data_IF_119922020443
#
_entry.id   IF_119922020443
#
_cell.length_a   1.000
_cell.length_b   1.000
_cell.length_c   1.000
_cell.angle_alpha   90.00
_cell.angle_beta   90.00
_cell.angle_gamma   90.00
#
_symmetry.space_group_name_H-M   'P 1'
#
loop_
_entity.id
_entity.type
_entity.pdbx_description
1 polymer ?
#
# COMPACT_ATOMS: atom_id res chain seq x y z
N UNK A 1 -26.12 -15.92 -25.03
CA UNK A 1 -27.66 -15.04 -24.96
C UNK A 1 -28.64 -16.21 -24.43
N UNK A 2 -29.60 -16.24 -23.29
CA UNK A 2 -29.75 -14.35 -23.02
C UNK A 2 -29.07 -14.41 -21.46
N UNK A 3 -30.30 -13.38 -21.01
CA UNK A 3 -29.28 -12.75 -20.13
C UNK A 3 -30.54 -12.89 -18.66
N UNK A 4 -30.47 -12.39 -17.55
CA UNK A 4 -31.24 -12.50 -16.04
C UNK A 4 -31.49 -13.43 -15.29
N UNK A 5 -31.09 -13.72 -13.80
CA UNK A 5 -31.78 -12.79 -12.98
C UNK A 5 -31.45 -11.78 -11.95
N UNK A 6 -32.16 -11.37 -10.85
CA UNK A 6 -31.61 -10.70 -9.50
C UNK A 6 -32.69 -11.97 -8.22
N UNK A 7 -32.06 -12.01 -7.50
CA UNK A 7 -32.19 -11.71 -6.00
C UNK A 7 -32.98 -13.33 -5.33
N UNK A 8 -33.11 -12.64 -3.96
CA UNK A 8 -33.12 -13.78 -2.95
C UNK A 8 -32.39 -14.82 -2.63
N UNK A 9 -32.33 -15.43 -1.54
CA UNK A 9 -32.37 -16.83 -0.64
C UNK A 9 -32.68 -17.55 -0.13
N UNK A 10 -32.81 -18.71 -0.47
CA UNK A 10 -33.60 -19.94 0.03
C UNK A 10 -32.68 -20.65 0.70
N UNK A 11 -32.55 -21.02 2.34
CA UNK A 11 -32.30 -22.42 2.79
C UNK A 11 -32.94 -23.52 2.10
N UNK A 12 -32.21 -24.73 1.63
CA UNK A 12 -31.82 -26.11 2.53
C UNK A 12 -31.38 -26.90 2.48
N UNK A 13 -31.08 -28.16 3.02
CA UNK A 13 -30.29 -28.98 3.06
C UNK A 13 -29.58 -30.23 1.98
N UNK A 14 -28.36 -30.69 2.02
CA UNK A 14 -28.06 -31.58 0.63
C UNK A 14 -28.20 -33.18 1.62
N UNK A 15 -28.16 -33.84 0.48
CA UNK A 15 -27.66 -35.32 0.09
C UNK A 15 -26.42 -35.54 -0.12
N UNK A 16 -26.19 -37.31 0.48
CA UNK A 16 -25.12 -37.87 0.31
C UNK A 16 -24.63 -38.46 -0.78
N UNK A 17 -23.33 -38.44 -1.05
CA UNK A 17 -22.69 -39.40 -1.53
C UNK A 17 -23.42 -40.98 -1.95
N UNK A 18 -23.08 -41.50 -3.39
CA UNK A 18 -23.11 -43.34 -3.08
C UNK A 18 -21.81 -43.68 -4.23
N UNK A 19 -21.26 -44.65 -4.47
CA UNK A 19 -20.41 -45.00 -5.29
C UNK A 19 -21.01 -47.14 -5.28
N UNK A 20 -20.25 -47.09 -6.85
CA UNK A 20 -20.13 -48.03 -7.36
C UNK A 20 -20.40 -48.17 -8.63
N UNK A 21 -19.71 -49.14 -9.72
CA UNK A 21 -18.61 -49.90 -9.83
C UNK A 21 -18.86 -51.17 -10.66
N UNK A 22 -18.90 -51.20 -11.89
CA UNK A 22 -18.54 -52.14 -12.87
C UNK A 22 -18.43 -51.03 -14.14
N UNK A 23 -17.58 -52.00 -15.48
CA UNK A 23 -16.26 -52.95 -15.27
C UNK A 23 -16.64 -54.03 -16.49
N UNK A 24 -16.34 -53.73 -17.59
CA UNK A 24 -15.96 -55.00 -18.57
C UNK A 24 -14.54 -53.53 -19.91
N UNK A 25 -14.07 -54.71 -20.19
CA UNK A 25 -13.41 -53.96 -21.67
C UNK A 25 -12.55 -55.53 -22.39
N UNK A 26 -11.79 -55.56 -23.63
CA UNK A 26 -11.09 -55.89 -24.26
C UNK A 26 -9.81 -55.01 -25.03
N UNK A 27 -9.28 -56.11 -25.47
CA UNK A 27 -7.57 -55.56 -25.46
C UNK A 27 -7.63 -55.69 -27.30
N UNK A 28 -6.27 -54.83 -27.73
CA UNK A 28 -5.37 -55.33 -28.73
C UNK A 28 -5.44 -54.16 -29.92
N UNK A 29 -4.07 -53.49 -30.39
CA UNK A 29 -3.13 -54.12 -30.24
C UNK A 29 -2.06 -52.96 -31.08
N UNK A 30 -0.50 -52.90 -30.71
CA UNK A 30 0.64 -52.38 -31.06
C UNK A 30 0.76 -53.09 -32.78
N UNK A 31 2.15 -52.19 -33.11
CA UNK A 31 3.36 -52.41 -33.50
C UNK A 31 4.29 -51.10 -33.16
N UNK A 32 5.77 -52.09 -33.16
CA UNK A 32 6.61 -51.19 -33.04
C UNK A 32 7.44 -51.27 -34.17
N UNK A 33 8.79 -50.72 -34.82
CA UNK A 33 9.26 -50.56 -35.09
C UNK A 33 11.42 -49.72 -34.87
N UNK A 34 12.23 -50.38 -35.17
CA UNK A 34 13.70 -50.29 -34.96
C UNK A 34 14.94 -51.11 -35.67
N UNK A 35 15.38 -51.19 -35.90
CA UNK A 35 17.16 -50.12 -35.60
C UNK A 35 17.63 -49.46 -35.48
N UNK A 36 19.17 -49.11 -35.43
CA UNK A 36 20.28 -49.66 -35.09
C UNK A 36 21.62 -48.45 -35.05
N UNK A 37 22.58 -48.90 -34.67
CA UNK A 37 24.14 -49.11 -34.33
C UNK A 37 24.69 -47.62 -34.92
N UNK A 38 25.72 -46.97 -34.31
CA UNK A 38 27.08 -47.48 -34.19
C UNK A 38 27.51 -46.74 -32.85
N UNK A 39 29.01 -46.80 -33.00
CA UNK A 39 29.78 -46.45 -31.53
C UNK A 39 31.14 -46.58 -31.88
N UNK A 40 31.94 -46.00 -30.73
CA UNK A 40 32.24 -45.36 -29.18
C UNK A 40 33.15 -44.12 -29.04
N UNK A 41 33.50 -44.03 -27.92
CA UNK A 41 33.69 -42.69 -27.27
C UNK A 41 35.10 -42.18 -27.80
N UNK A 42 35.24 -40.90 -26.96
CA UNK A 42 36.61 -40.00 -26.57
C UNK A 42 37.01 -39.41 -25.18
N UNK A 43 37.87 -39.13 -24.81
CA UNK A 43 38.35 -38.25 -23.58
C UNK A 43 38.31 -37.05 -22.96
N UNK A 44 38.59 -36.62 -21.81
CA UNK A 44 38.51 -35.57 -20.69
C UNK A 44 39.52 -34.28 -21.30
N UNK A 45 38.83 -33.35 -21.16
CA UNK A 45 39.88 -32.37 -20.19
C UNK A 45 38.85 -31.14 -20.20
N UNK A 46 38.49 -30.27 -18.83
CA UNK A 46 39.42 -28.93 -18.26
C UNK A 46 39.63 -28.17 -19.13
N UNK A 47 38.85 -26.76 -18.92
CA UNK A 47 39.58 -25.66 -17.65
C UNK A 47 38.54 -24.90 -17.43
N UNK A 48 38.74 -24.03 -16.58
CA UNK A 48 38.25 -22.26 -16.33
C UNK A 48 36.77 -22.56 -16.10
N UNK A 49 36.68 -21.81 -14.77
CA UNK A 49 36.51 -20.28 -14.32
C UNK A 49 36.25 -19.22 -15.41
N UNK A 50 35.09 -19.28 -14.53
CA UNK A 50 34.37 -17.89 -14.23
C UNK A 50 32.53 -17.85 -13.16
N UNK A 51 33.04 -17.08 -11.99
CA UNK A 51 31.75 -16.83 -11.26
C UNK A 51 30.87 -15.69 -11.88
N UNK A 52 29.69 -16.08 -12.69
CA UNK A 52 28.55 -14.79 -12.64
C UNK A 52 27.99 -14.69 -11.94
N UNK A 53 27.88 -13.79 -10.92
CA UNK A 53 27.21 -13.25 -10.25
C UNK A 53 25.91 -12.63 -10.87
N UNK A 54 24.40 -13.84 -11.00
CA UNK A 54 23.15 -13.36 -11.68
C UNK A 54 22.68 -11.65 -10.17
N UNK A 55 23.41 -11.07 -11.02
CA UNK A 55 22.34 -9.91 -10.34
C UNK A 55 20.94 -9.80 -10.74
N UNK A 56 20.42 -10.15 -10.23
CA UNK A 56 18.89 -10.02 -9.88
C UNK A 56 18.17 -8.60 -10.46
N UNK A 57 18.62 -7.94 -11.18
CA UNK A 57 18.37 -6.46 -11.32
C UNK A 57 16.88 -6.92 -11.58
N UNK A 58 15.34 -7.19 -10.63
CA UNK A 58 14.27 -6.52 -10.83
C UNK A 58 14.07 -4.98 -11.00
N UNK A 59 14.32 -4.96 -12.51
CA UNK A 59 14.47 -3.46 -12.83
C UNK A 59 12.99 -2.43 -12.43
N UNK A 60 12.21 -1.56 -12.05
CA UNK A 60 11.46 -0.91 -11.50
C UNK A 60 10.35 -0.88 -12.69
N UNK A 61 10.21 -2.05 -13.15
CA UNK A 61 8.63 -1.90 -13.80
C UNK A 61 7.44 -1.82 -12.93
N UNK A 62 7.09 -0.74 -12.73
CA UNK A 62 5.62 0.04 -12.53
C UNK A 62 5.34 0.27 -13.98
N UNK A 63 5.91 0.40 -14.54
CA UNK A 63 5.24 0.93 -15.99
C UNK A 63 4.86 0.49 -17.40
N UNK A 64 5.74 -0.89 -17.46
CA UNK A 64 5.12 -1.75 -19.17
C UNK A 64 4.52 -2.51 -18.96
N UNK A 65 4.36 -3.43 -18.19
CA UNK A 65 3.16 -4.70 -17.91
C UNK A 65 2.00 -4.59 -17.77
N UNK A 66 1.17 -2.94 -17.64
CA UNK A 66 0.17 -2.72 -17.28
C UNK A 66 -0.62 -2.96 -18.82
N UNK A 67 -0.33 -3.62 -20.04
CA UNK A 67 -0.53 -3.52 -21.04
C UNK A 67 -1.05 -4.81 -21.68
N UNK A 68 -1.05 -5.58 -20.49
CA UNK A 68 -1.37 -6.93 -20.84
C UNK A 68 -2.92 -7.31 -19.89
N UNK A 69 -3.81 -6.66 -19.21
CA UNK A 69 -4.80 -6.76 -19.10
C UNK A 69 -5.73 -6.37 -20.55
N UNK A 70 -6.10 -6.77 -21.31
CA UNK A 70 -6.79 -6.93 -22.43
C UNK A 70 -6.81 -5.87 -23.46
N UNK A 71 -5.13 -5.03 -23.50
CA UNK A 71 -5.30 -3.83 -23.68
C UNK A 71 -6.15 -2.59 -23.49
N UNK A 72 -6.69 -2.88 -21.97
CA UNK A 72 -7.45 -1.76 -21.21
C UNK A 72 -6.79 -0.91 -20.43
N UNK A 73 -6.29 0.34 -21.19
CA UNK A 73 -5.62 1.60 -20.35
C UNK A 73 -5.98 1.83 -18.92
N UNK A 74 -5.20 1.74 -17.59
CA UNK A 74 -5.82 2.05 -16.32
C UNK A 74 -5.50 3.62 -16.39
N UNK A 75 -6.45 4.21 -16.16
CA UNK A 75 -6.44 5.73 -16.41
C UNK A 75 -5.88 6.62 -14.97
N UNK A 76 -5.10 7.30 -15.00
CA UNK A 76 -4.60 7.93 -13.56
C UNK A 76 -4.68 9.51 -13.80
N UNK A 77 -5.92 10.29 -12.82
CA UNK A 77 -5.56 11.18 -12.81
C UNK A 77 -4.40 12.23 -12.06
N UNK A 78 -3.82 13.06 -12.81
CA UNK A 78 -2.28 13.75 -12.42
C UNK A 78 -2.48 15.16 -12.32
N UNK A 79 -4.02 16.08 -12.71
CA UNK A 79 -4.09 16.60 -12.76
C UNK A 79 -5.06 17.85 -11.20
N UNK A 80 -5.04 17.22 -10.20
CA UNK A 80 -5.41 17.58 -9.18
C UNK A 80 -6.96 17.37 -9.34
N UNK A 81 -7.79 17.46 -8.14
CA UNK A 81 -9.31 17.99 -8.34
C UNK A 81 -9.40 19.16 -8.19
N UNK A 82 -10.86 20.22 -9.21
CA UNK A 82 -11.44 19.15 -10.21
C UNK A 82 -11.13 18.53 -11.08
N UNK A 83 -11.52 17.25 -11.42
CA UNK A 83 -10.92 16.68 -12.64
C UNK A 83 -10.96 17.27 -13.65
N UNK A 84 -9.99 16.99 -14.33
CA UNK A 84 -9.68 18.08 -16.08
C UNK A 84 -10.79 17.52 -17.20
N UNK A 85 -11.05 18.47 -17.94
CA UNK A 85 -11.79 17.52 -19.24
C UNK A 85 -11.13 16.58 -19.49
N UNK A 86 -9.84 16.67 -20.28
CA UNK A 86 -9.53 15.62 -20.94
C UNK A 86 -9.26 14.33 -19.92
N UNK A 87 -8.86 14.74 -18.78
CA UNK A 87 -8.87 13.22 -18.00
C UNK A 87 -10.41 12.78 -17.55
N UNK A 88 -11.67 13.51 -17.63
CA UNK A 88 -12.97 13.39 -17.43
C UNK A 88 -13.60 12.58 -18.49
N UNK A 89 -13.17 12.81 -20.00
CA UNK A 89 -13.54 12.40 -21.33
C UNK A 89 -12.54 11.00 -21.69
N UNK A 90 -11.71 10.88 -21.23
CA UNK A 90 -10.76 9.67 -20.84
C UNK A 90 -11.56 8.48 -19.97
N UNK A 91 -12.51 9.00 -18.94
CA UNK A 91 -12.85 8.03 -18.22
C UNK A 91 -14.05 8.06 -18.49
N UNK A 92 -14.87 9.11 -19.64
CA UNK A 92 -16.34 8.36 -19.78
C UNK A 92 -15.51 7.73 -21.11
N UNK A 93 -14.98 7.74 -21.99
CA UNK A 93 -14.87 6.53 -22.40
C UNK A 93 -14.11 5.46 -23.08
N UNK A 94 -13.94 5.26 -21.32
CA UNK A 94 -13.21 3.86 -20.85
C UNK A 94 -14.67 3.19 -20.51
N UNK A 95 -15.54 4.11 -19.38
CA UNK A 95 -16.57 3.36 -18.77
C UNK A 95 -17.53 2.79 -20.21
N UNK A 96 -17.90 3.68 -21.01
CA UNK A 96 -19.02 3.83 -22.65
C UNK A 96 -18.44 2.59 -23.47
N UNK A 97 -16.47 2.32 -23.60
CA UNK A 97 -16.15 1.01 -23.97
C UNK A 97 -16.34 -0.55 -23.36
N UNK A 98 -16.71 -0.37 -21.98
CA UNK A 98 -16.50 -1.99 -21.11
C UNK A 98 -18.14 -1.90 -20.70
N UNK A 99 -18.76 -0.51 -20.34
CA UNK A 99 -20.18 -1.14 -20.14
C UNK A 99 -20.93 -1.42 -21.11
N UNK A 100 -22.15 -2.48 -21.30
CA UNK A 100 -22.88 -3.10 -22.12
C UNK A 100 -23.63 -2.47 -22.29
N UNK A 101 -24.42 -1.89 -21.66
CA UNK A 101 -24.79 -0.15 -22.34
C UNK A 101 -24.41 1.03 -21.47
N UNK A 102 -23.13 1.09 -22.33
CA UNK A 102 -22.19 2.33 -22.18
C UNK A 102 -22.58 3.47 -22.61
N UNK A 103 -22.97 3.80 -23.66
CA UNK A 103 -24.02 4.82 -24.35
C UNK A 103 -25.11 5.30 -23.44
N UNK A 104 -25.92 4.35 -22.92
CA UNK A 104 -27.42 4.51 -21.87
C UNK A 104 -26.73 5.05 -20.71
N UNK A 105 -25.73 4.36 -19.97
CA UNK A 105 -25.20 5.16 -18.88
C UNK A 105 -24.69 6.56 -19.18
N UNK A 106 -23.62 6.47 -20.23
CA UNK A 106 -23.18 7.77 -20.05
C UNK A 106 -24.67 9.16 -20.44
N UNK A 107 -25.72 8.81 -21.35
CA UNK A 107 -26.72 9.82 -21.27
C UNK A 107 -27.43 10.42 -20.03
N UNK A 108 -27.61 9.24 -19.42
CA UNK A 108 -28.09 8.69 -17.63
C UNK A 108 -27.78 9.47 -16.92
N UNK A 109 -26.14 9.72 -16.69
CA UNK A 109 -25.42 10.63 -16.09
C UNK A 109 -24.83 11.99 -16.40
N UNK A 110 -24.20 12.39 -17.19
CA UNK A 110 -23.64 13.28 -17.73
C UNK A 110 -24.98 14.23 -17.91
N UNK A 111 -24.70 15.56 -17.06
CA UNK A 111 -25.56 16.06 -17.55
C UNK A 111 -26.94 16.23 -16.59
N UNK A 112 -27.24 15.36 -16.12
CA UNK A 112 -28.33 14.80 -14.90
C UNK A 112 -27.89 15.84 -14.00
N UNK A 113 -29.63 16.47 -13.59
CA UNK A 113 -29.83 17.26 -12.68
C UNK A 113 -30.69 17.04 -11.13
N UNK A 114 -31.03 15.40 -11.78
CA UNK A 114 -31.73 14.74 -10.39
C UNK A 114 -30.61 13.47 -9.79
N UNK A 115 -29.36 13.24 -10.08
CA UNK A 115 -28.37 12.38 -9.27
C UNK A 115 -28.14 12.51 -7.82
N UNK A 116 -28.49 11.87 -7.40
CA UNK A 116 -28.77 11.47 -5.80
C UNK A 116 -26.86 12.37 -5.25
N UNK A 117 -27.50 13.36 -4.30
CA UNK A 117 -26.10 13.91 -3.71
C UNK A 117 -25.73 12.99 -2.54
N UNK A 118 -24.74 12.29 -2.54
CA UNK A 118 -23.60 11.09 -1.96
C UNK A 118 -23.66 11.93 -0.35
N UNK A 119 -23.45 11.37 0.20
CA UNK A 119 -23.36 11.85 2.17
C UNK A 119 -21.88 11.74 2.13
N UNK A 120 -21.29 12.95 2.54
CA UNK A 120 -19.93 12.97 2.48
C UNK A 120 -19.38 11.94 4.07
N UNK A 121 -18.73 10.76 3.86
CA UNK A 121 -18.59 9.75 5.09
C UNK A 121 -17.96 10.38 5.91
N UNK A 122 -18.05 10.77 7.14
CA UNK A 122 -17.55 11.54 8.64
C UNK A 122 -15.52 10.88 9.25
N UNK A 123 -15.02 11.11 8.90
CA UNK A 123 -13.64 10.45 9.03
C UNK A 123 -13.48 10.41 11.28
N UNK A 124 -13.39 9.02 11.27
CA UNK A 124 -13.69 8.22 12.25
C UNK A 124 -13.00 8.78 13.70
N UNK A 125 -13.36 9.53 14.65
CA UNK A 125 -12.43 9.79 15.72
C UNK A 125 -13.15 8.88 16.89
N UNK A 126 -11.74 9.01 18.10
CA UNK A 126 -12.05 7.91 18.97
C UNK A 126 -12.16 8.49 20.64
N UNK A 127 -13.07 7.98 21.44
CA UNK A 127 -12.20 8.63 22.99
C UNK A 127 -11.14 7.51 22.97
N UNK A 128 -10.13 7.72 24.07
CA UNK A 128 -8.87 7.47 24.51
C UNK A 128 -9.53 5.47 25.27
N UNK A 129 -10.38 5.30 25.51
CA UNK A 129 -11.22 4.25 26.18
C UNK A 129 -11.56 3.09 25.11
N UNK A 130 -11.38 3.46 23.75
CA UNK A 130 -11.86 2.96 22.63
C UNK A 130 -11.10 1.85 21.98
N UNK A 131 -11.17 0.36 22.02
CA UNK A 131 -10.49 -0.54 22.23
C UNK A 131 -9.94 -0.87 20.78
N UNK A 132 -8.56 -1.00 20.85
CA UNK A 132 -7.64 -1.24 18.93
C UNK A 132 -8.65 -1.66 18.13
N UNK A 133 -9.05 -3.01 18.49
CA UNK A 133 -9.82 -3.58 17.31
C UNK A 133 -11.24 -2.93 16.83
N UNK A 134 -12.12 -1.91 17.87
CA UNK A 134 -13.26 -1.25 17.61
C UNK A 134 -13.00 0.44 16.08
N UNK A 135 -11.43 0.65 16.74
CA UNK A 135 -10.92 1.90 15.95
C UNK A 135 -10.47 1.23 14.93
N UNK A 136 -9.88 -0.11 14.78
CA UNK A 136 -9.69 -0.57 13.61
C UNK A 136 -10.74 -1.02 12.41
N UNK A 137 -11.66 -1.50 12.86
CA UNK A 137 -13.34 -1.73 12.56
C UNK A 137 -13.72 -0.67 11.83
N UNK A 138 -13.86 0.99 12.36
CA UNK A 138 -14.21 2.40 12.41
C UNK A 138 -13.57 2.51 11.24
N UNK A 139 -11.83 2.50 11.19
CA UNK A 139 -11.22 3.15 10.44
C UNK A 139 -11.71 2.26 8.74
N UNK A 140 -11.86 0.65 8.77
CA UNK A 140 -12.37 -0.34 7.75
C UNK A 140 -13.78 0.07 7.25
N UNK A 141 -14.44 0.55 8.33
CA UNK A 141 -16.24 0.85 7.65
C UNK A 141 -15.65 2.33 6.81
N UNK A 142 -14.95 3.27 7.19
CA UNK A 142 -14.68 4.28 6.39
C UNK A 142 -14.19 4.21 5.52
N UNK A 143 -13.64 3.15 4.95
CA UNK A 143 -12.76 2.97 3.65
C UNK A 143 -13.78 2.49 3.10
N UNK A 144 -14.39 1.53 3.62
CA UNK A 144 -15.49 0.97 2.77
C UNK A 144 -16.75 2.23 2.09
N UNK A 145 -16.84 2.69 3.32
CA UNK A 145 -17.96 3.58 2.75
C UNK A 145 -17.65 4.71 1.62
N UNK A 146 -15.94 4.79 1.58
CA UNK A 146 -15.57 5.97 0.78
C UNK A 146 -15.78 4.62 -0.94
N UNK A 147 -16.03 3.38 -1.01
CA UNK A 147 -16.29 2.34 -1.77
C UNK A 147 -14.87 2.06 -2.60
N UNK A 148 -15.08 0.63 -3.20
CA UNK A 148 -13.93 0.61 -4.13
C UNK A 148 -13.77 1.40 -5.58
N UNK A 149 -12.98 2.05 -6.15
CA UNK A 149 -12.93 2.44 -6.90
C UNK A 149 -12.94 1.50 -8.57
N UNK A 150 -14.16 1.70 -9.24
CA UNK A 150 -15.08 0.65 -10.22
C UNK A 150 -14.74 1.68 -11.46
N UNK A 151 -15.13 2.87 -11.80
CA UNK A 151 -14.46 3.83 -12.88
C UNK A 151 -13.69 3.50 -14.17
N UNK A 152 -12.52 3.21 -13.67
CA UNK A 152 -11.27 2.66 -14.40
C UNK A 152 -9.87 4.03 -14.25
N UNK A 153 -10.63 5.25 -13.76
CA UNK A 153 -9.69 6.35 -13.45
C UNK A 153 -9.60 6.01 -11.88
N UNK A 154 -8.16 5.88 -11.48
CA UNK A 154 -7.95 6.19 -10.24
C UNK A 154 -7.82 7.97 -10.34
N UNK A 155 -8.16 8.32 -9.22
CA UNK A 155 -8.54 10.04 -8.90
C UNK A 155 -7.58 10.65 -7.84
N UNK A 156 -6.70 9.66 -7.43
CA UNK A 156 -5.17 10.12 -6.54
C UNK A 156 -3.96 9.38 -6.89
N UNK A 157 -2.82 10.52 -7.50
CA UNK A 157 -1.83 9.85 -7.86
C UNK A 157 -0.47 9.42 -6.75
N UNK A 158 -0.83 8.39 -6.53
CA UNK A 158 0.15 7.74 -5.26
C UNK A 158 1.19 6.77 -5.66
N UNK A 159 2.39 7.96 -6.27
CA UNK A 159 3.75 7.30 -6.17
C UNK A 159 4.31 7.01 -4.92
N UNK A 160 4.64 5.54 -5.02
CA UNK A 160 5.77 4.82 -3.97
C UNK A 160 6.45 5.47 -3.63
N UNK A 161 7.84 5.67 -4.41
CA UNK A 161 8.75 6.41 -4.10
C UNK A 161 8.77 8.14 -3.38
N UNK A 162 7.57 8.77 -3.59
CA UNK A 162 7.59 10.04 -2.39
C UNK A 162 7.28 9.32 -0.94
N UNK A 163 7.77 10.46 0.05
CA UNK A 163 8.23 10.57 1.07
C UNK A 163 7.15 10.62 2.17
N UNK A 164 6.95 9.89 3.60
CA UNK A 164 5.88 9.91 4.00
C UNK A 164 4.59 10.58 4.22
N UNK A 165 5.52 11.77 4.14
CA UNK A 165 4.74 13.18 4.64
C UNK A 165 4.12 13.81 3.38
N UNK A 166 4.65 13.62 2.28
CA UNK A 166 4.12 13.94 0.67
C UNK A 166 3.12 12.61 0.27
N UNK A 167 2.70 11.51 1.08
CA UNK A 167 1.70 10.74 0.90
C UNK A 167 0.70 10.91 2.04
N UNK A 168 1.14 11.76 3.22
CA UNK A 168 -0.26 12.17 4.66
C UNK A 168 -0.70 13.40 3.84
N UNK A 169 -0.28 13.93 2.96
CA UNK A 169 -1.03 15.13 2.09
C UNK A 169 -2.30 14.61 1.48
N UNK A 170 -1.74 13.04 0.51
CA UNK A 170 -3.09 13.31 -0.67
C UNK A 170 -3.72 12.22 0.44
N UNK A 171 -3.56 11.28 1.51
CA UNK A 171 -4.30 10.94 2.31
C UNK A 171 -5.46 11.65 3.06
N UNK A 172 -4.82 12.87 3.17
CA UNK A 172 -5.94 14.12 3.54
C UNK A 172 -6.45 14.81 2.83
N UNK A 173 -6.26 14.60 1.45
CA UNK A 173 -6.57 14.88 -0.35
C UNK A 173 -8.11 14.02 0.11
N UNK A 174 -8.03 12.77 0.06
CA UNK A 174 -8.92 11.73 -0.04
C UNK A 174 -10.05 11.95 1.13
N UNK A 175 -9.73 12.41 2.35
CA UNK A 175 -10.51 13.08 3.17
C UNK A 175 -11.37 13.99 3.12
N UNK A 176 -10.76 14.74 2.00
CA UNK A 176 -11.69 16.10 2.11
C UNK A 176 -12.87 15.29 1.07
N UNK A 177 -12.02 14.99 -0.28
CA UNK A 177 -12.89 15.06 -2.19
C UNK A 177 -13.62 13.78 -1.56
N UNK A 178 -13.28 12.85 -0.19
CA UNK A 178 -14.11 11.36 -1.00
C UNK A 178 -14.44 10.66 -1.37
N UNK A 179 -13.55 10.43 -2.58
CA UNK A 179 -13.95 10.04 -3.68
C UNK A 179 -14.01 8.59 -3.83
N UNK A 180 -14.21 7.27 -4.51
CA UNK A 180 -13.28 6.21 -4.39
C UNK A 180 -12.47 5.56 -4.85
N UNK A 181 -11.45 4.77 -3.80
CA UNK A 181 -10.40 4.67 -3.81
C UNK A 181 -10.06 3.06 -4.72
N UNK A 182 -8.88 2.55 -4.98
CA UNK A 182 -8.49 1.45 -5.13
C UNK A 182 -6.96 0.74 -3.76
N UNK A 183 -6.77 -0.10 -3.58
CA UNK A 183 -5.41 -1.11 -2.64
C UNK A 183 -4.96 -0.09 -2.33
N UNK A 184 -3.80 0.39 -3.11
CA UNK A 184 -3.02 1.31 -3.05
C UNK A 184 -3.05 2.57 -2.01
N UNK A 185 -4.23 3.30 -2.36
CA UNK A 185 -4.78 4.61 -1.97
C UNK A 185 -5.51 4.05 -0.08
N UNK A 186 -6.10 3.01 -0.33
CA UNK A 186 -6.69 2.48 1.01
C UNK A 186 -5.68 1.87 1.81
N UNK A 187 -4.42 1.77 1.13
CA UNK A 187 -2.68 1.43 1.93
C UNK A 187 -2.78 2.93 2.71
N UNK A 188 -2.49 3.92 1.95
CA UNK A 188 -2.00 5.23 2.35
C UNK A 188 -3.24 5.88 3.36
N UNK A 189 -3.84 6.17 2.83
CA UNK A 189 -4.91 6.22 4.06
C UNK A 189 -5.19 5.72 4.93
N UNK A 190 -5.45 4.23 4.77
CA UNK A 190 -5.25 3.38 6.02
C UNK A 190 -3.92 3.58 7.27
N UNK A 191 -2.40 4.01 6.59
CA UNK A 191 -1.36 4.47 7.51
C UNK A 191 -2.04 5.63 8.07
N UNK A 192 -2.87 6.84 7.56
CA UNK A 192 -3.00 8.19 7.74
C UNK A 192 -3.98 8.14 8.87
N UNK A 193 -5.30 6.91 8.92
CA UNK A 193 -6.19 7.23 10.01
C UNK A 193 -5.39 6.40 11.28
N UNK A 194 -4.28 5.71 11.24
CA UNK A 194 -4.19 5.18 12.60
C UNK A 194 -2.58 5.76 12.80
N UNK A 195 -1.53 7.11 12.66
CA UNK A 195 -0.46 7.36 12.63
C UNK A 195 -0.51 7.89 14.19
N UNK A 196 -1.57 7.96 14.87
CA UNK A 196 -2.22 8.79 16.28
C UNK A 196 -2.43 7.16 17.20
N UNK A 197 -2.01 6.17 16.42
CA UNK A 197 -2.07 4.64 17.37
C UNK A 197 -0.72 4.22 17.21
N UNK A 198 -0.01 4.60 18.45
CA UNK A 198 1.44 3.95 18.80
C UNK A 198 1.72 2.79 18.98
N UNK A 199 0.72 2.29 19.45
CA UNK A 199 0.46 0.95 20.19
C UNK A 199 0.28 -0.52 18.64
N UNK A 200 -0.03 0.17 17.20
CA UNK A 200 -0.13 -0.39 16.33
C UNK A 200 1.01 -0.30 15.24
N UNK A 201 1.57 -1.00 14.97
CA UNK A 201 2.64 -1.56 14.09
C UNK A 201 1.72 -1.67 12.58
N UNK A 202 2.42 -1.14 11.82
CA UNK A 202 1.93 -1.22 10.47
C UNK A 202 3.14 -1.45 8.88
N UNK A 203 2.49 -1.97 8.59
CA UNK A 203 3.24 -2.54 7.58
C UNK A 203 2.93 -3.37 6.03
N UNK A 204 3.14 -2.64 4.63
CA UNK A 204 2.44 -3.03 3.33
C UNK A 204 2.98 -4.39 3.22
N UNK A 205 1.68 -5.32 2.85
CA UNK A 205 1.68 -6.56 2.63
C UNK A 205 0.96 -6.61 0.64
N UNK A 206 1.89 -6.84 -0.23
CA UNK A 206 1.61 -7.01 -2.13
C UNK A 206 1.83 -8.45 -1.73
N UNK A 207 0.70 -8.79 -2.81
CA UNK A 207 0.43 -9.88 -3.63
C UNK A 207 0.50 -10.22 -5.21
N UNK A 208 1.74 -10.91 -5.81
CA UNK A 208 1.38 -11.17 -7.17
C UNK A 208 1.28 -11.93 -7.03
N UNK A 209 -0.23 -12.22 -7.74
CA UNK A 209 -1.10 -13.69 -8.16
C UNK A 209 -0.91 -13.89 -9.74
N UNK A 210 -1.57 -15.16 -9.98
CA UNK A 210 -1.81 -14.89 -11.64
C UNK A 210 -3.09 -15.77 -11.77
N UNK A 211 -3.72 -15.50 -12.87
CA UNK A 211 -5.09 -16.03 -12.81
C UNK A 211 -5.45 -16.33 -14.60
N UNK A 212 -5.67 -17.06 -14.84
CA UNK A 212 -6.05 -17.12 -16.65
C UNK A 212 -5.16 -16.86 -17.40
N UNK A 213 -3.65 -16.88 -16.98
CA UNK A 213 -2.48 -16.64 -17.38
C UNK A 213 -1.97 -15.14 -17.25
N UNK A 214 -3.31 -14.27 -16.85
CA UNK A 214 -2.44 -12.89 -16.34
C UNK A 214 -2.45 -12.80 -15.18
N UNK A 215 -1.11 -11.76 -15.11
CA UNK A 215 -0.72 -11.41 -13.60
C UNK A 215 -1.36 -10.06 -12.85
N UNK A 216 -1.86 -10.19 -11.89
CA UNK A 216 -2.14 -9.23 -10.77
C UNK A 216 -1.72 -8.69 -9.70
N UNK A 217 -1.38 -7.70 -9.67
CA UNK A 217 -1.20 -6.99 -8.52
C UNK A 217 -1.46 -6.53 -7.11
N UNK A 218 -2.17 -6.69 -5.76
CA UNK A 218 -2.65 -6.26 -4.93
C UNK A 218 -2.18 -5.87 -3.51
N UNK A 219 -2.47 -5.42 -3.04
CA UNK A 219 -1.87 -4.60 -1.70
C UNK A 219 -2.94 -4.46 -0.48
N UNK A 220 -2.34 -4.57 0.85
CA UNK A 220 -3.42 -4.26 2.16
C UNK A 220 -2.03 -3.33 3.46
N UNK A 221 -2.49 -3.06 4.03
CA UNK A 221 -1.84 -2.60 5.49
C UNK A 221 -2.12 -4.06 6.46
N UNK A 222 -0.87 -4.65 6.72
CA UNK A 222 -0.90 -5.24 7.78
C UNK A 222 -0.72 -4.47 8.99
N UNK A 223 -1.72 -4.80 9.95
CA UNK A 223 -1.64 -4.72 11.21
C UNK A 223 -1.14 -5.60 12.07
N UNK A 224 0.25 -4.94 13.35
CA UNK A 224 0.50 -5.57 14.28
C UNK A 224 0.56 -5.40 15.62
N UNK A 225 -0.51 -5.51 16.42
CA UNK A 225 -0.55 -5.15 18.03
C UNK A 225 -1.09 -5.92 18.69
N UNK A 226 -0.85 -5.76 19.74
CA UNK A 226 -1.44 -7.21 21.29
C UNK A 226 -0.25 -8.02 20.95
N UNK A 227 0.23 -7.91 20.05
CA UNK A 227 0.74 -9.93 19.48
C UNK A 227 -0.04 -9.95 18.70
N UNK A 228 -0.80 -9.35 18.12
CA UNK A 228 -1.69 -10.53 17.16
C UNK A 228 -1.18 -9.98 15.59
N UNK A 229 -1.77 -10.39 14.87
CA UNK A 229 -2.06 -9.34 13.47
C UNK A 229 -3.79 -9.41 12.85
N UNK A 230 -3.07 -8.71 12.09
CA UNK A 230 -4.50 -8.36 11.39
C UNK A 230 -4.50 -7.51 10.20
N UNK A 231 -5.14 -6.81 9.19
CA UNK A 231 -4.98 -6.13 8.33
C UNK A 231 -6.07 -5.16 7.63
N UNK A 232 -5.64 -3.81 7.20
CA UNK A 232 -6.46 -2.33 6.43
C UNK A 232 -6.70 -2.50 5.24
N UNK A 233 -7.72 -2.53 4.27
CA UNK A 233 -7.12 -1.77 2.86
C UNK A 233 -8.55 -1.91 2.49
N UNK A 234 -8.88 -1.41 1.07
CA UNK A 234 -10.03 -2.41 0.38
C UNK A 234 -9.76 -3.25 -1.28
N UNK A 235 -10.49 -4.24 -1.24
CA UNK A 235 -10.85 -4.96 -2.42
C UNK A 235 -11.73 -5.06 -3.41
N UNK A 236 -11.87 -5.93 -4.46
CA UNK A 236 -13.00 -6.23 -5.20
C UNK A 236 -13.83 -7.37 -4.75
N UNK A 237 -13.01 -7.81 -3.33
CA UNK A 237 -14.03 -9.20 -3.34
C UNK A 237 -13.54 -9.07 -1.29
N UNK A 238 -14.58 -8.64 -0.55
CA UNK A 238 -14.38 -8.99 1.16
C UNK A 238 -13.49 -9.47 1.95
N UNK A 239 -13.54 -10.70 1.63
CA UNK A 239 -12.40 -11.39 2.38
C UNK A 239 -10.39 -11.11 1.72
N UNK A 240 -10.94 -10.02 0.55
CA UNK A 240 -9.22 -9.93 -0.13
C UNK A 240 -8.85 -8.39 0.16
N UNK A 241 -9.65 -8.47 1.69
CA UNK A 241 -8.92 -6.45 2.69
C UNK A 241 -9.18 -6.79 3.83
N UNK A 242 -10.28 -6.59 4.34
CA UNK A 242 -9.89 -6.25 6.33
C UNK A 242 -9.60 -8.07 6.54
N UNK A 243 -8.38 -7.82 7.82
CA UNK A 243 -8.73 -9.01 8.40
C UNK A 243 -8.74 -8.50 9.66
N UNK A 244 -9.52 -9.42 11.15
CA UNK A 244 -9.43 -9.16 12.46
C UNK A 244 -7.86 -8.93 13.31
N UNK A 245 -8.02 -8.07 13.97
CA UNK A 245 -6.68 -8.18 14.75
C UNK A 245 -6.35 -9.66 15.90
N UNK A 246 -6.94 -10.71 14.83
CA UNK A 246 -6.90 -12.19 15.55
C UNK A 246 -5.45 -12.79 15.52
N UNK A 247 -4.76 -12.83 14.12
CA UNK A 247 -4.35 -13.84 13.88
C UNK A 247 -2.61 -13.37 14.42
N UNK A 248 -2.05 -14.90 15.06
CA UNK A 248 -1.25 -15.09 15.74
C UNK A 248 -0.08 -14.71 15.63
N UNK A 249 0.01 -15.44 14.21
CA UNK A 249 1.54 -14.78 13.54
C UNK A 249 1.16 -14.33 11.97
N UNK A 250 2.15 -14.05 11.64
CA UNK A 250 2.12 -13.16 10.22
C UNK A 250 1.98 -14.22 9.01
N UNK A 251 2.50 -15.43 9.41
CA UNK A 251 2.32 -16.90 8.55
C UNK A 251 0.68 -16.78 8.72
N UNK A 252 -0.24 -16.72 9.46
CA UNK A 252 -1.37 -16.95 9.71
C UNK A 252 -2.55 -16.44 9.41
N UNK A 253 -1.84 -15.05 8.98
CA UNK A 253 -2.61 -14.05 7.91
C UNK A 253 -2.21 -14.47 6.44
N UNK A 254 -1.12 -14.44 6.41
CA UNK A 254 -0.78 -14.31 4.87
C UNK A 254 -1.32 -16.02 4.51
N UNK A 255 -1.39 -17.38 5.07
CA UNK A 255 -2.42 -18.32 4.65
C UNK A 255 -3.63 -17.88 4.32
N UNK A 256 -4.21 -17.07 5.12
CA UNK A 256 -5.72 -16.40 5.13
C UNK A 256 -5.83 -15.72 3.58
N UNK A 257 -4.97 -15.02 3.05
CA UNK A 257 -5.29 -13.98 1.92
C UNK A 257 -5.01 -15.07 1.34
N UNK A 258 -3.94 -16.18 0.71
CA UNK A 258 -3.49 -17.16 0.08
C UNK A 258 -5.09 -18.08 -0.21
N UNK A 259 -5.47 -18.86 0.97
CA UNK A 259 -7.18 -19.53 0.97
C UNK A 259 -8.11 -18.52 0.09
N UNK A 260 -8.33 -16.95 0.25
CA UNK A 260 -9.48 -16.43 -0.07
C UNK A 260 -8.83 -16.12 -1.86
N UNK A 261 -7.40 -15.95 -2.01
CA UNK A 261 -7.08 -15.82 -3.39
C UNK A 261 -7.58 -17.09 -4.10
N UNK A 262 -7.17 -19.02 -3.49
CA UNK A 262 -7.39 -19.50 -4.32
C UNK A 262 -9.03 -19.92 -4.12
N UNK A 263 -10.10 -19.32 -3.57
CA UNK A 263 -11.78 -19.01 -3.33
C UNK A 263 -12.25 -18.47 -4.68
N UNK A 264 -11.06 -17.56 -5.23
CA UNK A 264 -11.61 -17.30 -6.58
C UNK A 264 -10.86 -17.83 -7.81
N UNK A 265 -9.95 -18.58 -7.57
CA UNK A 265 -9.11 -19.30 -8.99
C UNK A 265 -7.81 -18.95 -9.31
N UNK A 266 -7.19 -17.78 -8.03
CA UNK A 266 -6.02 -17.00 -8.20
C UNK A 266 -4.62 -18.30 -7.80
N UNK A 267 -3.73 -18.22 -8.34
CA UNK A 267 -2.88 -18.71 -7.95
C UNK A 267 -1.79 -17.38 -7.26
N UNK A 268 -1.19 -17.66 -5.68
CA UNK A 268 -0.54 -16.83 -5.47
C UNK A 268 0.92 -17.02 -5.73
N UNK A 269 1.90 -16.23 -6.78
CA UNK A 269 2.99 -16.22 -7.03
C UNK A 269 4.10 -15.56 -6.29
N UNK A 270 4.04 -14.51 -5.66
CA UNK A 270 5.13 -13.61 -5.13
C UNK A 270 4.15 -12.97 -3.82
N UNK A 271 4.91 -12.73 -2.69
CA UNK A 271 4.41 -12.07 -1.70
C UNK A 271 5.66 -10.85 -1.18
N UNK A 272 5.53 -9.74 -1.30
CA UNK A 272 6.44 -8.92 -1.20
C UNK A 272 6.08 -8.32 0.14
N UNK A 273 6.55 -8.05 1.32
CA UNK A 273 6.42 -7.77 2.57
C UNK A 273 7.46 -6.23 3.05
N UNK A 274 6.76 -5.47 3.52
CA UNK A 274 7.41 -4.24 3.92
C UNK A 274 7.88 -4.07 5.32
N UNK A 275 8.68 -2.99 6.01
CA UNK A 275 8.98 -2.39 7.35
C UNK A 275 7.80 -2.19 8.01
N UNK A 276 7.53 -1.90 8.98
CA UNK A 276 6.88 -0.51 10.16
C UNK A 276 6.92 0.75 9.57
N UNK A 277 5.98 1.48 8.99
CA UNK A 277 5.52 2.84 8.82
C UNK A 277 5.82 3.98 9.92
N UNK A 278 6.80 4.63 9.64
CA UNK A 278 6.44 5.76 11.32
C UNK A 278 5.50 6.21 11.34
N UNK A 279 5.24 6.41 12.48
CA UNK A 279 4.12 7.08 13.18
C UNK A 279 4.15 8.68 13.13
N UNK A 280 5.30 9.24 12.29
CA UNK A 280 5.26 10.97 12.34
C UNK A 280 4.54 11.22 10.84
N UNK A 281 3.65 11.44 11.14
CA UNK A 281 2.85 12.31 9.50
C UNK A 281 3.83 13.26 8.79
N UNK A 282 5.12 13.63 9.60
CA UNK A 282 6.07 14.69 8.70
C UNK A 282 7.94 13.75 8.57
N UNK A 283 7.46 12.57 8.38
CA UNK A 283 8.46 12.04 8.92
C UNK A 283 8.95 11.85 6.67
N UNK A 284 10.41 12.19 6.21
CA UNK A 284 10.71 11.99 4.85
C UNK A 284 11.38 10.93 4.49
N UNK A 285 11.09 10.22 5.44
CA UNK A 285 11.38 8.56 4.97
C UNK A 285 10.72 8.03 3.77
N UNK A 286 10.74 7.26 3.04
CA UNK A 286 10.19 6.24 1.97
C UNK A 286 9.89 5.23 2.64
N UNK A 287 8.34 4.56 2.55
CA UNK A 287 7.85 3.54 2.77
C UNK A 287 8.30 2.24 2.07
N UNK A 288 9.58 1.48 2.82
CA UNK A 288 10.38 0.65 2.67
C UNK A 288 9.73 -0.95 2.27
N UNK A 289 8.89 -0.66 1.13
CA UNK A 289 7.53 -1.42 0.61
C UNK A 289 8.12 -3.13 0.52
N UNK A 290 9.16 -3.42 -0.26
CA UNK A 290 9.66 -4.48 -0.70
C UNK A 290 10.91 -5.60 0.32
N UNK A 291 10.96 -4.75 1.70
CA UNK A 291 12.23 -5.40 2.38
C UNK A 291 11.84 -6.70 2.25
N UNK A 292 11.22 -7.58 2.27
CA UNK A 292 11.02 -9.39 2.23
C UNK A 292 10.40 -9.87 0.86
N UNK A 293 11.39 -10.11 0.08
CA UNK A 293 10.16 -10.74 -1.23
C UNK A 293 10.23 -12.51 -1.29
N UNK A 294 9.57 -12.96 -1.29
CA UNK A 294 8.71 -14.27 -0.95
C UNK A 294 8.14 -14.97 -2.25
N UNK A 295 8.55 -16.26 -2.67
CA UNK A 295 9.04 -16.70 -4.33
C UNK A 295 7.48 -18.07 -3.49
N UNK A 296 6.42 -17.95 -3.49
CA UNK A 296 5.42 -18.78 -2.61
C UNK A 296 5.32 -19.95 -3.53
N UNK A 297 5.92 -20.52 -4.79
CA UNK A 297 5.95 -21.48 -5.65
C UNK A 297 7.46 -22.20 -5.33
N UNK A 298 8.19 -21.51 -5.03
CA UNK A 298 9.46 -21.76 -5.02
C UNK A 298 10.27 -22.45 -3.42
N UNK A 299 9.23 -21.97 -2.49
CA UNK A 299 9.02 -22.45 -0.70
C UNK A 299 8.25 -23.19 -0.82
N UNK A 300 8.82 -24.20 0.25
CA UNK A 300 7.48 -25.11 0.61
C UNK A 300 6.89 -24.61 2.00
N UNK A 301 5.94 -24.64 2.49
CA UNK A 301 4.95 -24.26 3.56
C UNK A 301 5.45 -23.94 4.95
N UNK A 302 6.57 -25.03 5.25
CA UNK A 302 7.46 -24.85 6.37
C UNK A 302 8.28 -23.63 6.35
N UNK A 303 9.33 -23.72 4.99
CA UNK A 303 9.91 -22.22 4.65
C UNK A 303 9.68 -20.93 4.35
N UNK A 304 8.40 -20.98 3.79
CA UNK A 304 7.46 -20.13 4.10
C UNK A 304 7.37 -19.52 5.23
N UNK A 305 6.93 -20.61 6.42
CA UNK A 305 6.88 -19.52 7.71
C UNK A 305 8.28 -19.48 7.92
N UNK A 306 8.93 -20.04 7.85
CA UNK A 306 10.35 -19.42 8.55
C UNK A 306 10.63 -18.40 8.00
N UNK A 307 10.31 -18.11 6.84
CA UNK A 307 10.77 -16.70 6.37
C UNK A 307 9.73 -15.35 7.02
N UNK A 308 8.86 -15.78 7.26
CA UNK A 308 7.54 -15.04 7.85
C UNK A 308 7.77 -14.60 9.22
N UNK A 309 7.79 -15.79 9.88
CA UNK A 309 8.75 -15.30 11.39
C UNK A 309 10.07 -14.90 11.29
N UNK A 310 10.99 -15.19 10.22
CA UNK A 310 11.86 -14.25 10.54
C UNK A 310 12.12 -13.36 10.29
N UNK A 311 11.10 -12.50 8.97
CA UNK A 311 10.68 -11.18 9.00
C UNK A 311 9.94 -10.56 9.72
N UNK A 312 9.40 -11.29 10.72
CA UNK A 312 8.34 -10.29 11.96
C UNK A 312 9.44 -10.22 12.83
N UNK A 313 10.22 -11.15 13.27
CA UNK A 313 11.69 -10.27 14.05
C UNK A 313 12.49 -9.48 13.69
N UNK A 314 12.73 -9.58 12.45
CA UNK A 314 13.42 -8.02 12.01
C UNK A 314 12.65 -7.04 12.12
N UNK A 315 11.80 -6.99 11.77
CA UNK A 315 10.82 -6.18 11.68
C UNK A 315 10.58 -5.31 13.18
N UNK A 316 10.41 -6.14 14.25
CA UNK A 316 10.29 -6.23 15.60
C UNK A 316 11.84 -5.56 16.01
N UNK A 317 13.37 -5.94 15.64
CA UNK A 317 14.29 -5.66 16.20
C UNK A 317 14.45 -3.85 15.57
N UNK A 318 13.86 -3.72 14.20
CA UNK A 318 14.36 -2.39 13.70
C UNK A 318 13.64 -1.55 15.00
N UNK A 319 12.42 -1.51 15.87
CA UNK A 319 12.37 -0.34 16.79
C UNK A 319 13.33 -0.68 17.41
N UNK A 320 13.54 -1.22 18.07
CA UNK A 320 14.54 -1.18 18.95
C UNK A 320 16.46 -0.19 18.52
N UNK A 321 16.21 0.31 17.50
CA UNK A 321 17.45 1.48 17.07
C UNK A 321 16.58 2.89 17.78
N UNK A 322 17.69 3.40 18.43
CA UNK A 322 17.19 5.12 18.34
C UNK A 322 17.58 5.89 17.60
N UNK A 323 16.42 6.79 17.05
CA UNK A 323 16.85 7.68 16.34
C UNK A 323 18.73 8.09 16.33
N UNK A 324 19.35 8.79 14.94
CA UNK A 324 20.54 8.91 14.65
C UNK A 324 20.69 10.38 16.21
N UNK A 325 22.29 10.31 16.58
CA UNK A 325 22.15 11.24 17.78
C UNK A 325 22.60 12.49 16.95
N UNK A 326 21.93 13.48 17.32
CA UNK A 326 22.13 15.12 16.72
C UNK A 326 23.47 15.46 17.19
N UNK A 327 24.08 15.81 15.93
CA UNK A 327 25.37 15.93 15.56
C UNK A 327 25.93 16.71 17.13
N UNK A 328 26.32 16.34 17.90
CA UNK A 328 26.93 16.55 18.99
C UNK A 328 28.12 17.74 19.00
N UNK A 329 28.04 18.88 19.65
CA UNK A 329 28.14 20.33 20.08
C UNK A 329 29.58 20.16 20.10
N UNK A 330 30.70 19.28 19.37
CA UNK A 330 31.92 19.33 19.69
C UNK A 330 33.42 20.17 19.72
N UNK A 331 33.03 21.10 20.68
CA UNK A 331 33.96 21.81 20.90
C UNK A 331 35.57 21.93 20.85
N UNK A 332 36.34 21.57 19.74
CA UNK A 332 37.37 21.31 18.89
C UNK A 332 37.89 22.40 19.29
N UNK A 333 39.00 22.57 20.36
CA UNK A 333 40.40 22.84 20.71
C UNK A 333 41.24 22.74 19.68
N UNK A 334 42.39 23.31 19.68
CA UNK A 334 43.60 23.65 19.01
C UNK A 334 43.80 22.39 17.70
N UNK A 335 44.06 23.37 17.11
CA UNK A 335 45.41 23.14 16.19
C UNK A 335 46.11 24.29 15.20
N UNK A 336 46.72 25.18 14.91
CA UNK A 336 47.59 24.92 13.66
C UNK A 336 46.95 26.17 13.24
N UNK A 337 47.78 27.71 13.63
CA UNK A 337 47.73 28.77 12.19
C UNK A 337 48.59 28.67 11.27
N UNK A 338 48.91 28.64 9.33
CA UNK A 338 49.22 28.65 8.96
C UNK A 338 49.52 30.25 8.84
N UNK A 339 50.95 30.96 8.32
CA UNK A 339 51.43 31.98 8.31
C UNK A 339 50.96 32.68 7.02
N UNK A 340 51.15 34.71 7.25
CA UNK A 340 51.27 35.17 6.07
C UNK A 340 51.61 34.87 4.41
N UNK A 341 51.24 35.56 3.13
CA UNK A 341 51.99 35.93 2.42
C UNK A 341 50.64 36.87 1.68
N UNK A 342 51.49 38.15 1.11
CA UNK A 342 50.79 39.84 0.74
C UNK A 342 50.46 39.47 -0.33
N UNK A 343 49.50 40.17 -0.84
CA UNK A 343 48.64 40.97 -1.82
C UNK A 343 47.32 41.53 -1.87
N UNK A 344 47.77 42.66 -1.94
CA UNK A 344 46.42 44.08 -1.90
C UNK A 344 46.62 44.84 -3.49
N UNK A 345 45.66 44.83 -3.87
CA UNK A 345 44.74 46.22 -3.36
C UNK A 345 43.33 46.66 -2.98
N UNK A 346 42.76 47.14 -2.38
CA UNK A 346 41.69 48.41 -2.51
C UNK A 346 40.26 47.69 -2.94
N UNK A 347 39.20 48.10 -2.59
CA UNK A 347 38.68 49.42 -2.39
C UNK A 347 37.40 49.40 -1.34
N UNK A 348 37.45 50.69 -0.28
CA UNK A 348 36.16 51.07 0.29
C UNK A 348 35.41 49.76 1.66
N UNK A 349 35.40 50.24 2.89
CA UNK A 349 34.43 51.73 3.38
C UNK A 349 32.68 51.41 2.84
N UNK A 350 31.60 51.25 3.76
CA UNK A 350 32.15 52.52 5.61
C UNK A 350 31.12 51.43 6.19
N UNK A 351 31.46 51.92 7.86
CA UNK A 351 30.61 51.97 8.98
C UNK A 351 29.67 50.96 9.03
N UNK A 352 29.51 50.19 10.55
CA UNK A 352 29.31 51.16 11.89
C UNK A 352 28.44 51.67 12.23
N UNK A 353 27.69 50.97 13.40
CA UNK A 353 27.84 50.34 14.54
C UNK A 353 27.07 50.36 15.56
N UNK A 354 27.36 49.60 16.77
CA UNK A 354 26.76 49.37 17.98
C UNK A 354 25.37 49.59 18.23
N UNK A 355 25.24 48.64 19.44
CA UNK A 355 23.95 48.77 20.58
C UNK A 355 23.77 49.48 21.77
N UNK A 356 23.00 49.10 22.38
CA UNK A 356 23.13 49.81 23.99
C UNK A 356 22.31 51.28 24.33
N UNK A 357 21.72 50.93 25.84
CA UNK A 357 20.69 50.37 26.08
C UNK A 357 20.38 51.32 27.35
N UNK A 358 19.11 51.25 27.91
CA UNK A 358 17.90 51.70 29.56
C UNK A 358 17.89 52.66 28.87
N UNK A 359 16.46 53.53 30.18
CA UNK A 359 16.36 52.67 31.62
C UNK A 359 14.72 53.49 32.35
N UNK A 360 14.24 52.37 32.81
CA UNK A 360 13.00 53.29 33.98
C UNK A 360 12.29 54.10 33.33
N UNK A 361 11.34 54.40 34.17
CA UNK A 361 10.29 54.18 35.23
C UNK A 361 8.94 54.08 35.36
N UNK A 362 7.81 54.14 36.17
CA UNK A 362 7.44 53.54 37.50
C UNK A 362 6.17 53.60 37.73
N UNK A 363 5.29 52.66 38.64
CA UNK A 363 4.41 53.00 39.49
C UNK A 363 3.13 53.73 39.74
N UNK A 364 1.98 53.15 39.95
CA UNK A 364 0.84 53.03 40.68
C UNK A 364 0.59 54.21 41.00
N UNK A 365 -1.06 54.12 41.46
CA UNK A 365 -1.70 52.73 41.90
C UNK A 365 -3.02 52.70 41.94
N UNK A 366 -3.77 51.48 42.10
CA UNK A 366 -5.39 51.38 42.46
C UNK A 366 -6.27 51.16 41.97
N UNK A 367 -7.02 50.12 42.25
CA UNK A 367 -8.39 49.64 41.45
C UNK A 367 -9.57 49.72 42.60
N UNK A 368 -10.99 49.05 42.43
CA UNK A 368 -11.71 47.84 41.44
C UNK A 368 -12.85 48.66 40.75
N UNK A 369 -13.58 47.04 40.19
CA UNK A 369 -14.46 46.90 40.11
C UNK A 369 -14.89 45.68 38.33
N UNK A 370 -15.56 44.78 38.74
CA UNK A 370 -16.91 44.19 38.16
C UNK A 370 -16.69 43.97 36.81
N UNK A 371 -17.62 42.42 36.58
CA UNK A 371 -18.83 41.99 35.68
C UNK A 371 -18.21 41.52 34.26
N UNK A 372 -18.54 40.02 34.47
CA UNK A 372 -19.04 39.61 32.90
C UNK A 372 -18.12 39.30 31.66
N UNK A 373 -18.06 37.87 31.14
CA UNK A 373 -18.47 37.54 29.67
C UNK A 373 -17.41 37.37 28.58
N UNK A 374 -17.05 36.12 28.82
CA UNK A 374 -16.50 34.97 27.63
C UNK A 374 -17.20 33.85 27.79
N UNK A 375 -18.24 34.31 26.40
CA UNK A 375 -19.13 33.29 25.49
C UNK A 375 -18.13 32.71 24.60
N UNK A 376 -19.03 31.47 24.11
CA UNK A 376 -18.57 30.50 23.10
C UNK A 376 -19.42 31.28 21.56
N UNK A 377 -18.84 30.96 20.59
CA UNK A 377 -19.19 30.81 19.56
C UNK A 377 -19.10 29.62 18.58
N UNK A 378 -19.90 29.18 17.89
CA UNK A 378 -20.17 28.07 17.19
C UNK A 378 -19.46 27.73 15.68
#
# INVERSE_FOLDING_TARGET
MPVTCCGRVHHCTSPRRLMDKAGIGICLSQPQCKPKVTEVPMLRSAVSLEGVEERDEEQEDDGEEDLRDGGIPFIVNRGGLPVNEETWEQMWRHVTRIHPDGAGVEKRIRGATDLPKIPVPTVPTYQPTTSIPHRLEAIQKYIRDLQYNHTGTQFFEIKKSRPLTALMDIAKEMTRECLPIKCLEAVILGIYLTNSMPTVERFPISFKTQFSGSHFRHIVLGIHSGGRFGALGISRRVDLMFKPLEYRTLADLVQEFQTAYKGYWHTLRKVKIGQYVSHDPHSVEQIEWKHSVLDVEKLSKEELRKELERHTRDMRLKIGKPAPVSPTKDRRKDMGSPLRNPGSPMRKNSRSERRLSGEKKSLDPKAPADLNGYQIRV
#
